data_IF_574569041818
#
_entry.id   IF_574569041818
#
_cell.length_a   1.000
_cell.length_b   1.000
_cell.length_c   1.000
_cell.angle_alpha   90.00
_cell.angle_beta   90.00
_cell.angle_gamma   90.00
#
_symmetry.space_group_name_H-M   'P 1'
#
loop_
_entity.id
_entity.type
_entity.pdbx_description
1 polymer ?
#
# COMPACT_ATOMS: atom_id res chain seq x y z
N UNK A 1 -19.33 16.56 20.60
CA UNK A 1 -19.87 17.38 19.66
C UNK A 1 -18.76 18.00 18.99
N UNK A 2 -19.19 18.33 16.97
CA UNK A 2 -17.92 18.60 16.67
C UNK A 2 -17.83 20.09 16.76
N UNK A 3 -16.00 20.25 17.26
CA UNK A 3 -15.97 21.77 17.38
C UNK A 3 -16.32 22.97 15.83
N UNK A 4 -16.78 22.13 14.79
CA UNK A 4 -17.29 23.06 13.70
C UNK A 4 -18.84 22.88 13.62
N UNK A 5 -19.30 24.30 13.03
CA UNK A 5 -20.37 24.27 12.88
C UNK A 5 -21.06 23.47 11.70
N UNK A 6 -21.97 22.70 12.21
CA UNK A 6 -22.31 21.95 11.05
C UNK A 6 -23.61 22.23 10.17
N UNK A 7 -24.38 23.44 10.87
CA UNK A 7 -25.61 23.89 10.21
C UNK A 7 -25.83 24.45 9.02
N UNK A 8 -26.51 23.88 7.72
CA UNK A 8 -26.28 23.97 6.55
C UNK A 8 -26.32 25.20 5.97
N UNK A 9 -25.59 25.91 5.57
CA UNK A 9 -26.02 27.49 4.56
C UNK A 9 -27.08 27.40 3.95
N UNK A 10 -27.19 28.67 4.29
CA UNK A 10 -28.64 28.94 3.42
C UNK A 10 -28.74 29.48 2.18
N UNK A 11 -30.29 29.68 2.00
CA UNK A 11 -29.92 29.15 0.02
C UNK A 11 -29.12 30.02 -0.53
N UNK A 12 -29.23 31.54 -0.18
CA UNK A 12 -28.61 32.40 -0.59
C UNK A 12 -26.75 32.44 -0.53
N UNK A 13 -26.72 31.67 0.39
CA UNK A 13 -25.10 31.45 0.77
C UNK A 13 -24.55 30.20 -0.34
N UNK A 14 -25.41 29.16 -0.35
CA UNK A 14 -25.34 27.85 -1.25
C UNK A 14 -25.41 28.59 -2.77
N UNK A 15 -26.09 29.60 -3.12
CA UNK A 15 -26.12 30.36 -4.48
C UNK A 15 -24.97 30.39 -4.72
N UNK A 16 -24.26 31.63 -3.92
CA UNK A 16 -23.17 31.73 -3.91
C UNK A 16 -21.91 30.86 -3.80
N UNK A 17 -21.84 30.19 -3.12
CA UNK A 17 -20.64 28.83 -3.08
C UNK A 17 -20.64 28.05 -4.49
N UNK A 18 -22.27 27.60 -5.32
CA UNK A 18 -22.23 27.24 -6.44
C UNK A 18 -21.76 28.15 -7.77
N UNK A 19 -22.30 29.53 -7.42
CA UNK A 19 -21.53 30.27 -8.77
C UNK A 19 -20.02 30.00 -9.01
N UNK A 20 -19.33 29.86 -8.34
CA UNK A 20 -17.49 29.55 -8.46
C UNK A 20 -17.53 28.12 -8.66
N UNK A 21 -18.19 27.22 -9.08
CA UNK A 21 -18.10 25.87 -9.42
C UNK A 21 -17.84 25.41 -11.07
N UNK A 22 -16.87 24.67 -11.56
CA UNK A 22 -16.59 24.80 -12.89
C UNK A 22 -17.60 23.78 -13.58
N UNK A 23 -17.81 23.27 -14.58
CA UNK A 23 -18.51 22.48 -15.36
C UNK A 23 -18.87 21.04 -14.42
N UNK A 24 -17.09 20.88 -14.07
CA UNK A 24 -16.80 19.23 -13.65
C UNK A 24 -17.33 19.29 -12.25
N UNK A 25 -17.21 20.51 -11.51
CA UNK A 25 -17.76 20.27 -10.03
C UNK A 25 -18.95 20.28 -9.20
N UNK A 26 -19.45 21.13 -10.78
CA UNK A 26 -21.10 21.06 -10.68
C UNK A 26 -21.73 19.41 -11.03
N UNK A 27 -20.80 18.40 -11.84
CA UNK A 27 -21.60 17.69 -12.05
C UNK A 27 -21.07 16.48 -10.77
N UNK A 28 -19.47 16.37 -10.72
CA UNK A 28 -19.96 15.51 -9.21
C UNK A 28 -20.36 15.98 -7.99
N UNK A 29 -20.05 17.22 -7.66
CA UNK A 29 -20.89 17.51 -6.23
C UNK A 29 -22.26 17.57 -6.13
N UNK A 30 -23.03 18.21 -7.09
CA UNK A 30 -24.43 18.65 -7.23
C UNK A 30 -24.99 17.56 -8.03
N UNK A 31 -24.63 17.06 -8.76
CA UNK A 31 -25.37 15.65 -9.74
C UNK A 31 -25.07 14.34 -9.00
N UNK A 32 -24.11 14.12 -8.43
CA UNK A 32 -23.73 12.57 -7.79
C UNK A 32 -23.16 11.81 -9.34
N UNK A 33 -22.21 12.77 -9.51
CA UNK A 33 -21.44 12.16 -10.73
C UNK A 33 -20.14 11.41 -9.96
N UNK A 34 -19.38 10.59 -10.89
CA UNK A 34 -17.93 10.29 -10.13
C UNK A 34 -17.00 11.01 -11.65
N UNK A 35 -15.96 11.15 -10.62
CA UNK A 35 -14.94 11.30 -11.72
C UNK A 35 -13.95 10.05 -12.40
N UNK A 36 -13.57 10.34 -13.31
CA UNK A 36 -13.21 9.15 -14.28
C UNK A 36 -11.74 8.62 -12.94
N UNK A 37 -11.79 6.98 -13.24
CA UNK A 37 -10.84 6.56 -12.44
C UNK A 37 -9.14 7.17 -12.92
N UNK A 38 -8.31 7.45 -11.89
CA UNK A 38 -6.74 7.74 -12.22
C UNK A 38 -6.59 9.30 -12.65
N UNK A 39 -7.64 10.12 -12.78
CA UNK A 39 -7.86 11.42 -13.25
C UNK A 39 -7.51 12.49 -12.36
N UNK A 40 -7.86 12.11 -10.94
CA UNK A 40 -8.31 12.77 -10.00
C UNK A 40 -6.92 13.43 -9.31
N UNK A 41 -6.85 14.88 -9.36
CA UNK A 41 -5.31 15.78 -8.70
C UNK A 41 -5.31 15.65 -7.14
N UNK A 42 -5.87 14.89 -6.76
CA UNK A 42 -5.66 14.35 -4.98
C UNK A 42 -5.47 13.10 -4.98
N UNK A 43 -5.40 12.27 -5.99
CA UNK A 43 -4.91 10.64 -5.80
C UNK A 43 -3.55 10.39 -5.13
N UNK A 44 -2.63 11.32 -5.74
CA UNK A 44 -1.08 10.83 -5.38
C UNK A 44 -0.78 12.20 -4.68
N UNK A 45 -1.62 12.62 -4.36
CA UNK A 45 -1.22 14.10 -3.25
C UNK A 45 -1.14 13.45 -1.97
N UNK A 46 0.53 13.34 -1.38
CA UNK A 46 0.95 13.27 -0.41
C UNK A 46 0.89 13.96 0.54
N UNK A 47 0.82 15.45 0.59
CA UNK A 47 1.03 16.46 0.85
C UNK A 47 0.56 16.03 2.96
N UNK A 48 1.13 16.36 3.75
CA UNK A 48 0.81 16.51 5.12
C UNK A 48 -0.38 17.81 5.22
N UNK A 49 -1.79 17.64 5.12
CA UNK A 49 -3.07 18.89 5.62
C UNK A 49 -4.29 17.89 5.95
N UNK A 50 -4.98 18.60 5.60
CA UNK A 50 -6.65 18.38 5.63
C UNK A 50 -7.05 18.29 4.35
N UNK A 51 -8.39 17.37 3.77
CA UNK A 51 -9.43 17.34 2.82
C UNK A 51 -10.18 17.56 2.94
N UNK A 52 -10.77 18.94 2.57
CA UNK A 52 -11.91 19.76 3.10
C UNK A 52 -13.23 19.71 1.89
N UNK A 53 -14.41 19.75 2.08
CA UNK A 53 -15.12 20.23 1.23
C UNK A 53 -14.82 21.05 0.51
N UNK A 54 -15.17 20.86 -1.21
CA UNK A 54 -14.53 21.74 -1.86
C UNK A 54 -15.61 22.72 -2.34
N UNK A 55 -17.31 22.56 -1.96
CA UNK A 55 -18.20 23.47 -1.62
C UNK A 55 -17.99 24.53 -0.43
N UNK A 56 -17.52 24.03 0.50
CA UNK A 56 -18.39 24.40 1.89
C UNK A 56 -17.25 24.74 3.22
N UNK A 57 -16.00 24.34 2.45
CA UNK A 57 -14.71 24.06 3.35
C UNK A 57 -14.77 23.26 4.99
N UNK A 58 -15.48 22.61 5.12
CA UNK A 58 -15.80 21.86 5.94
C UNK A 58 -14.60 20.45 5.89
N UNK A 59 -13.86 20.58 6.96
CA UNK A 59 -12.51 19.27 6.98
C UNK A 59 -13.40 18.11 6.86
N UNK A 60 -13.39 17.42 6.24
CA UNK A 60 -13.68 16.02 5.76
C UNK A 60 -12.80 14.62 6.11
N UNK A 61 -11.71 14.58 5.70
CA UNK A 61 -10.73 13.61 5.83
C UNK A 61 -9.39 14.23 5.81
N UNK A 62 -8.23 13.45 6.25
CA UNK A 62 -7.05 14.06 7.17
C UNK A 62 -5.78 13.08 5.77
N UNK A 63 -4.91 13.83 5.74
CA UNK A 63 -3.56 13.36 5.17
C UNK A 63 -3.67 11.73 5.62
N UNK A 64 -3.01 11.99 7.15
CA UNK A 64 -2.77 10.72 7.94
C UNK A 64 -4.02 9.58 7.96
N UNK A 65 -5.22 9.83 7.31
CA UNK A 65 -6.09 8.63 6.90
C UNK A 65 -6.37 7.93 5.77
N UNK A 66 -5.60 8.98 4.52
CA UNK A 66 -5.36 8.64 3.26
C UNK A 66 -4.65 7.18 3.08
N UNK A 67 -4.91 6.29 2.48
CA UNK A 67 -4.36 5.44 1.63
C UNK A 67 -4.86 4.94 -0.03
N UNK A 68 -3.47 4.25 -0.12
CA UNK A 68 -3.99 3.97 -1.75
C UNK A 68 -4.31 2.71 -2.40
N UNK A 69 -5.58 2.85 -2.26
CA UNK A 69 -6.65 1.48 -3.03
C UNK A 69 -6.22 0.36 -4.34
N UNK A 70 -5.64 1.15 -5.28
CA UNK A 70 -5.42 0.77 -6.44
C UNK A 70 -6.54 0.80 -7.24
N UNK A 71 -7.50 2.11 -7.02
CA UNK A 71 -8.64 1.46 -7.32
C UNK A 71 -8.91 2.82 -8.50
N UNK A 72 -8.21 3.71 -8.26
CA UNK A 72 -7.96 5.19 -9.26
C UNK A 72 -8.44 6.38 -8.72
N UNK A 73 -9.23 6.15 -7.33
CA UNK A 73 -9.57 7.03 -6.81
C UNK A 73 -9.40 7.41 -5.38
N UNK A 74 -8.96 8.56 -4.47
CA UNK A 74 -8.17 8.88 -3.37
C UNK A 74 -9.29 8.16 -2.34
N UNK A 75 -8.85 7.54 -1.66
CA UNK A 75 -8.81 6.40 -0.26
C UNK A 75 -8.81 6.76 0.61
N UNK A 76 -9.92 6.69 1.80
CA UNK A 76 -9.69 6.93 3.25
C UNK A 76 -9.91 6.38 3.78
N UNK A 77 -9.22 5.49 5.45
CA UNK A 77 -9.67 4.61 6.52
C UNK A 77 -10.61 5.04 7.29
N UNK A 78 -10.60 6.59 7.58
CA UNK A 78 -11.50 7.20 8.08
C UNK A 78 -11.68 8.99 8.14
N UNK A 79 -13.35 9.56 8.07
CA UNK A 79 -13.11 10.88 8.28
C UNK A 79 -12.47 11.49 9.60
N UNK A 80 -12.25 13.17 8.94
CA UNK A 80 -11.91 13.68 9.92
C UNK A 80 -12.17 13.99 10.91
N UNK A 81 -13.82 13.63 11.38
CA UNK A 81 -14.71 13.87 12.40
C UNK A 81 -15.99 12.84 12.14
N UNK A 82 -16.49 12.03 12.71
CA UNK A 82 -17.84 11.19 12.08
C UNK A 82 -19.35 11.72 11.38
N UNK A 83 -18.79 13.34 12.07
CA UNK A 83 -20.73 13.66 12.32
C UNK A 83 -20.34 14.62 10.75
N UNK A 84 -18.87 14.70 10.26
CA UNK A 84 -18.55 15.51 9.44
C UNK A 84 -19.10 14.62 8.17
N UNK A 85 -19.27 13.94 7.27
CA UNK A 85 -19.72 12.90 6.65
C UNK A 85 -21.02 12.18 7.15
N UNK A 86 -22.04 12.25 6.32
CA UNK A 86 -23.50 11.51 6.26
C UNK A 86 -23.31 10.36 5.52
N UNK A 87 -23.92 9.29 5.50
CA UNK A 87 -24.27 8.22 4.68
C UNK A 87 -25.79 8.18 3.96
N UNK A 88 -25.77 7.66 2.73
CA UNK A 88 -27.08 7.74 2.46
C UNK A 88 -26.83 6.48 1.63
N UNK A 89 -28.19 6.15 1.29
CA UNK A 89 -28.25 4.73 0.53
C UNK A 89 -28.08 5.37 -0.88
N UNK A 90 -27.97 4.35 -1.90
CA UNK A 90 -27.54 5.00 -3.00
C UNK A 90 -28.40 3.89 -3.88
N UNK A 91 -29.31 3.50 -4.49
CA UNK A 91 -29.75 2.42 -5.89
C UNK A 91 -29.35 3.06 -7.33
N UNK A 92 -28.83 4.08 -7.06
CA UNK A 92 -28.31 3.87 -9.15
C UNK A 92 -27.70 2.87 -9.64
N UNK A 93 -27.58 3.04 -10.86
CA UNK A 93 -27.01 2.20 -12.13
C UNK A 93 -27.08 0.60 -11.32
N UNK A 94 -28.84 0.02 -10.88
CA UNK A 94 -28.93 -1.17 -10.49
C UNK A 94 -27.72 -1.59 -9.38
N UNK A 95 -27.36 -0.98 -8.85
CA UNK A 95 -26.32 -1.41 -7.38
C UNK A 95 -27.51 -0.99 -6.02
N UNK A 96 -26.59 -1.70 -4.67
CA UNK A 96 -26.87 -1.00 -3.54
C UNK A 96 -25.43 -0.63 -3.53
N UNK A 97 -25.60 0.88 -3.07
CA UNK A 97 -23.88 1.66 -2.45
C UNK A 97 -24.62 2.23 -1.26
N UNK A 98 -23.15 2.54 -0.45
CA UNK A 98 -23.51 3.82 0.27
C UNK A 98 -23.02 5.01 0.36
N UNK A 99 -23.71 5.68 -0.95
CA UNK A 99 -23.31 7.26 -0.81
C UNK A 99 -22.64 7.89 0.42
N UNK A 100 -21.42 8.99 0.37
CA UNK A 100 -20.99 9.83 1.44
C UNK A 100 -21.22 11.25 1.12
N UNK A 101 -21.53 11.77 1.53
CA UNK A 101 -22.02 13.33 1.37
C UNK A 101 -21.57 14.00 2.62
N UNK A 102 -21.14 15.65 2.46
CA UNK A 102 -20.18 16.73 3.28
C UNK A 102 -22.12 16.81 4.27
N UNK A 103 -22.05 16.53 5.28
CA UNK A 103 -22.68 16.52 6.59
C UNK A 103 -23.44 18.20 6.73
N UNK A 104 -22.40 19.10 6.28
CA UNK A 104 -23.21 20.68 6.10
C UNK A 104 -23.89 20.73 4.95
N UNK A 105 -23.48 20.77 3.89
CA UNK A 105 -23.61 21.17 2.37
C UNK A 105 -24.49 20.31 1.80
N UNK A 106 -24.11 19.09 2.07
CA UNK A 106 -25.46 17.93 1.17
C UNK A 106 -24.56 17.27 0.01
N UNK A 107 -23.32 18.04 -0.25
CA UNK A 107 -22.40 18.01 -1.66
C UNK A 107 -21.90 16.21 -1.23
N UNK A 108 -22.07 16.04 -3.05
CA UNK A 108 -21.55 14.28 -3.28
C UNK A 108 -19.99 14.65 -3.04
N UNK A 109 -19.76 13.20 -2.15
CA UNK A 109 -18.19 13.10 -2.18
C UNK A 109 -17.70 12.12 -2.64
N UNK A 110 -18.66 10.96 -2.71
CA UNK A 110 -18.28 9.80 -3.22
C UNK A 110 -19.07 8.94 -2.49
N UNK A 111 -18.42 7.36 -2.03
CA UNK A 111 -18.67 6.00 -1.56
C UNK A 111 -18.25 5.58 -0.64
N UNK A 112 -18.45 4.80 0.55
CA UNK A 112 -17.93 4.01 1.25
C UNK A 112 -18.04 2.24 0.92
N UNK A 113 -17.21 1.80 1.25
CA UNK A 113 -17.07 0.80 0.59
C UNK A 113 -16.61 -0.47 2.58
N UNK A 114 -17.12 -1.33 2.59
CA UNK A 114 -16.83 -2.21 3.70
C UNK A 114 -15.34 -2.90 3.55
N UNK A 115 -14.31 -2.59 2.54
CA UNK A 115 -13.45 -3.25 1.79
C UNK A 115 -12.32 -2.25 2.11
N UNK A 116 -11.79 -1.73 3.55
CA UNK A 116 -10.62 -0.63 4.03
C UNK A 116 -10.03 -1.51 4.50
N UNK A 117 -9.08 -1.15 5.25
CA UNK A 117 -8.02 -1.27 6.05
C UNK A 117 -8.31 -1.40 7.70
N UNK A 118 -7.56 -1.64 8.37
CA UNK A 118 -7.48 -1.30 9.99
C UNK A 118 -7.55 0.25 10.09
N UNK A 119 -8.15 1.11 11.37
CA UNK A 119 -8.90 0.71 12.26
C UNK A 119 -10.83 0.13 11.84
N UNK A 120 -11.14 1.13 11.13
CA UNK A 120 -12.42 0.86 10.74
C UNK A 120 -12.75 -0.43 10.10
N UNK A 121 -11.71 -0.46 8.97
CA UNK A 121 -12.40 -1.38 7.53
C UNK A 121 -13.15 -1.08 6.78
N UNK A 122 -13.12 0.27 7.25
CA UNK A 122 -14.10 1.27 5.80
C UNK A 122 -13.52 1.71 5.10
N UNK A 123 -13.75 1.78 3.83
CA UNK A 123 -12.92 2.46 2.80
C UNK A 123 -13.73 3.59 1.95
N UNK A 124 -13.53 4.86 2.34
CA UNK A 124 -13.99 5.65 1.69
C UNK A 124 -13.18 6.14 0.69
N UNK A 125 -14.19 5.92 -0.43
CA UNK A 125 -13.26 6.06 -2.08
C UNK A 125 -14.50 7.53 -2.20
N UNK A 126 -13.34 8.52 -2.40
CA UNK A 126 -13.49 10.15 -2.94
C UNK A 126 -13.33 10.22 -4.09
N UNK A 127 -14.09 11.40 -4.69
CA UNK A 127 -13.69 12.00 -6.03
C UNK A 127 -12.65 13.60 -5.58
N UNK A 128 -11.97 13.44 -6.14
CA UNK A 128 -10.79 14.67 -6.15
C UNK A 128 -11.38 16.14 -6.46
N UNK A 129 -12.33 15.76 -7.66
CA UNK A 129 -12.87 17.08 -8.14
C UNK A 129 -14.05 17.69 -6.54
N UNK A 130 -14.30 16.70 -5.72
CA UNK A 130 -14.96 16.62 -4.78
C UNK A 130 -14.49 17.16 -2.78
N UNK A 131 -13.25 17.59 -3.52
CA UNK A 131 -11.97 18.45 -2.57
C UNK A 131 -11.48 19.30 -2.56
N UNK A 132 -11.16 20.09 -1.56
CA UNK A 132 -10.14 20.93 -1.41
C UNK A 132 -9.06 20.51 -0.76
N UNK A 133 -8.09 20.90 -0.67
CA UNK A 133 -6.89 20.95 -0.10
C UNK A 133 -6.24 21.89 1.20
N UNK A 134 -6.38 22.00 2.08
CA UNK A 134 -5.51 22.84 2.96
C UNK A 134 -4.06 22.44 3.83
N UNK A 135 -3.04 22.90 3.86
CA UNK A 135 -1.75 21.87 4.13
C UNK A 135 -1.95 21.99 5.36
N UNK A 136 -0.76 21.80 6.15
CA UNK A 136 -0.41 21.99 7.31
C UNK A 136 0.18 23.06 7.71
N UNK A 137 -0.14 23.91 8.62
CA UNK A 137 -0.36 25.25 9.03
C UNK A 137 -0.58 26.27 7.65
N UNK A 138 -1.45 26.21 6.51
CA UNK A 138 -1.53 26.91 6.31
C UNK A 138 -3.13 27.42 6.87
N UNK A 139 -3.38 28.71 5.75
CA UNK A 139 -4.69 29.22 6.78
C UNK A 139 -6.16 28.35 6.44
N UNK A 140 -7.09 28.76 7.17
CA UNK A 140 -8.17 27.35 6.68
C UNK A 140 -9.07 28.47 6.35
N UNK A 141 -9.73 27.43 4.80
CA UNK A 141 -10.68 28.90 4.14
C UNK A 141 -12.05 28.60 4.57
N UNK A 142 -13.21 29.53 5.70
CA UNK A 142 -13.78 29.76 6.15
C UNK A 142 -15.19 30.46 4.93
N UNK A 143 -15.55 30.18 3.34
CA UNK A 143 -16.13 31.05 2.87
C UNK A 143 -17.86 31.25 3.49
N UNK A 144 -17.93 30.85 4.64
CA UNK A 144 -18.99 30.46 5.57
C UNK A 144 -19.20 31.44 6.34
N UNK A 145 -18.09 32.03 6.65
CA UNK A 145 -18.05 32.86 8.13
C UNK A 145 -18.14 32.45 9.16
N UNK A 146 -17.89 31.04 9.51
CA UNK A 146 -18.91 30.44 10.40
C UNK A 146 -17.93 30.59 11.77
N UNK A 147 -16.21 30.79 11.55
CA UNK A 147 -15.77 31.01 12.97
C UNK A 147 -15.50 29.90 13.75
N UNK A 148 -15.10 30.21 15.34
CA UNK A 148 -14.89 29.07 16.54
C UNK A 148 -13.36 28.27 15.60
N UNK A 149 -13.30 27.06 15.37
CA UNK A 149 -12.15 25.88 15.17
C UNK A 149 -12.06 26.50 13.80
N UNK A 150 -12.92 26.90 12.58
CA UNK A 150 -12.76 27.57 11.17
C UNK A 150 -11.99 28.91 11.09
N UNK A 151 -12.45 29.70 12.29
CA UNK A 151 -11.58 31.20 12.11
C UNK A 151 -9.66 31.53 12.13
N UNK A 152 -9.82 31.88 10.67
CA UNK A 152 -8.15 31.25 10.48
C UNK A 152 -7.23 32.31 10.91
N UNK A 153 -7.04 32.22 12.16
CA UNK A 153 -6.21 32.64 13.43
C UNK A 153 -5.62 31.47 13.98
N UNK A 154 -5.94 30.21 13.83
CA UNK A 154 -5.15 28.88 14.66
C UNK A 154 -4.71 27.97 13.66
N UNK A 155 -2.99 28.59 13.67
CA UNK A 155 -2.50 27.35 13.50
C UNK A 155 -2.70 26.21 14.32
N UNK A 156 -2.92 25.16 13.72
CA UNK A 156 -3.14 24.29 13.76
C UNK A 156 -2.17 23.44 15.05
N UNK A 157 -2.02 23.81 16.19
CA UNK A 157 -0.85 22.96 16.59
C UNK A 157 -1.11 21.70 17.27
N UNK A 158 -0.39 20.77 16.80
CA UNK A 158 -0.98 19.31 17.05
C UNK A 158 -0.94 19.20 18.63
N UNK A 159 -2.48 19.07 18.98
CA UNK A 159 -2.46 18.80 20.15
C UNK A 159 -1.57 17.03 20.77
N UNK A 160 -0.64 17.32 21.21
CA UNK A 160 0.39 16.16 21.44
C UNK A 160 0.13 14.51 21.59
N UNK A 161 -0.30 14.02 20.34
CA UNK A 161 -0.13 12.52 20.71
C UNK A 161 1.19 12.13 20.78
N UNK A 162 1.90 12.34 22.49
CA UNK A 162 3.13 11.87 22.53
C UNK A 162 3.62 10.59 21.55
N UNK A 163 4.38 10.40 20.94
CA UNK A 163 4.80 9.10 20.43
C UNK A 163 5.64 7.97 21.08
N UNK A 164 4.97 7.81 22.38
CA UNK A 164 4.59 6.72 23.16
C UNK A 164 4.40 5.46 22.87
N UNK A 165 5.76 4.87 21.63
CA UNK A 165 5.71 3.33 21.17
C UNK A 165 6.81 2.97 20.59
N UNK A 166 7.37 2.99 21.53
CA UNK A 166 9.00 2.02 20.71
C UNK A 166 8.22 0.96 19.83
N UNK A 167 8.37 0.82 19.17
CA UNK A 167 7.54 -0.33 18.35
C UNK A 167 9.48 -0.89 18.22
N UNK A 168 9.49 -2.23 18.49
CA UNK A 168 10.32 -2.83 18.88
C UNK A 168 10.48 -3.53 17.09
N UNK A 169 12.16 -4.43 17.32
CA UNK A 169 12.77 -4.88 15.97
C UNK A 169 11.98 -6.11 15.54
N UNK A 170 12.23 -6.13 14.33
CA UNK A 170 11.82 -6.69 12.99
C UNK A 170 10.72 -8.38 13.49
N UNK A 171 11.62 -8.76 14.28
CA UNK A 171 10.66 -9.86 15.26
C UNK A 171 9.77 -9.90 15.36
N UNK A 172 9.26 -8.74 15.75
CA UNK A 172 7.50 -9.04 15.89
C UNK A 172 6.80 -9.27 14.57
N UNK A 173 6.78 -9.21 13.57
CA UNK A 173 5.80 -9.25 12.30
C UNK A 173 5.68 -10.76 11.59
N UNK A 174 7.36 -11.79 11.65
CA UNK A 174 7.29 -12.93 11.70
C UNK A 174 6.06 -13.92 13.18
N UNK A 175 6.63 -13.30 13.95
CA UNK A 175 5.82 -13.88 15.65
C UNK A 175 4.16 -13.65 15.48
N UNK A 176 4.08 -12.15 14.33
CA UNK A 176 2.52 -12.08 14.07
C UNK A 176 2.04 -12.81 12.85
N UNK A 177 2.75 -13.28 12.07
CA UNK A 177 2.04 -14.30 11.10
C UNK A 177 2.08 -15.67 11.54
N UNK A 178 3.16 -16.11 12.25
CA UNK A 178 2.95 -17.44 12.51
C UNK A 178 1.76 -17.47 13.89
N UNK A 179 1.48 -16.46 15.12
CA UNK A 179 0.73 -16.37 15.51
C UNK A 179 -0.77 -16.24 14.90
N UNK A 180 -1.20 -15.19 13.64
CA UNK A 180 -2.02 -15.18 12.90
C UNK A 180 -2.69 -16.61 12.46
N UNK A 181 -1.45 -17.99 11.73
CA UNK A 181 -1.88 -18.78 11.12
C UNK A 181 -2.28 -19.74 12.25
N UNK A 182 -2.02 -19.44 13.54
CA UNK A 182 -1.95 -19.99 15.07
C UNK A 182 -3.88 -20.25 15.17
N UNK A 183 -4.01 -18.76 14.82
CA UNK A 183 -5.29 -18.24 14.96
C UNK A 183 -6.14 -18.82 14.43
N UNK A 184 -6.05 -18.86 13.10
CA UNK A 184 -7.12 -19.37 11.98
C UNK A 184 -6.76 -20.85 12.41
N UNK A 185 -5.87 -21.74 12.43
CA UNK A 185 -5.95 -23.11 12.74
C UNK A 185 -6.96 -23.52 14.39
N UNK A 186 -6.97 -22.78 15.52
CA UNK A 186 -7.37 -22.56 16.44
C UNK A 186 -8.40 -22.37 16.55
N UNK A 187 -9.05 -21.43 15.64
CA UNK A 187 -10.68 -20.76 15.52
C UNK A 187 -11.23 -22.16 14.86
N UNK A 188 -10.71 -22.42 14.02
CA UNK A 188 -11.38 -23.42 12.79
C UNK A 188 -11.96 -24.60 13.19
N UNK A 189 -10.30 -25.47 13.73
CA UNK A 189 -10.34 -26.66 14.36
C UNK A 189 -11.26 -26.89 15.75
N UNK A 190 -11.22 -25.96 16.46
CA UNK A 190 -11.14 -25.46 17.59
C UNK A 190 -12.67 -25.60 17.85
N UNK A 191 -13.71 -24.78 17.16
CA UNK A 191 -14.88 -24.47 16.80
C UNK A 191 -15.05 -25.75 16.34
N UNK A 192 -14.80 -26.30 15.54
CA UNK A 192 -15.16 -27.72 14.84
C UNK A 192 -15.34 -28.75 15.98
N UNK A 193 -14.00 -29.02 17.30
CA UNK A 193 -14.39 -29.53 18.18
C UNK A 193 -14.71 -29.57 19.38
N UNK A 194 -15.06 -28.46 19.30
CA UNK A 194 -16.09 -27.70 20.35
C UNK A 194 -17.69 -27.79 19.52
N UNK A 195 -18.08 -27.80 18.87
CA UNK A 195 -19.24 -28.65 18.09
C UNK A 195 -19.13 -29.81 18.15
N UNK A 196 -18.42 -31.19 18.51
CA UNK A 196 -18.44 -32.22 18.41
C UNK A 196 -17.89 -32.86 17.70
N UNK A 197 -17.44 -32.12 16.58
CA UNK A 197 -17.00 -32.97 15.37
C UNK A 197 -15.18 -33.88 15.16
N UNK A 198 -15.39 -34.82 14.50
CA UNK A 198 -13.92 -35.57 14.65
C UNK A 198 -13.46 -35.23 13.68
N UNK A 199 -12.09 -34.80 14.37
CA UNK A 199 -10.76 -34.15 13.20
C UNK A 199 -10.46 -35.03 12.27
N UNK A 200 -10.58 -36.47 12.68
CA UNK A 200 -10.58 -37.86 11.63
C UNK A 200 -11.11 -37.63 10.30
N UNK A 201 -12.71 -37.16 10.51
CA UNK A 201 -13.18 -36.87 9.07
C UNK A 201 -12.72 -35.80 8.11
N UNK A 202 -12.02 -35.00 8.90
CA UNK A 202 -11.36 -33.68 7.93
C UNK A 202 -10.32 -34.36 7.32
N UNK A 203 -9.34 -35.19 7.40
CA UNK A 203 -8.61 -35.61 7.03
C UNK A 203 -8.80 -37.34 5.65
N UNK A 204 -8.77 -35.67 4.64
CA UNK A 204 -9.36 -36.36 2.90
C UNK A 204 -7.94 -36.09 2.24
N UNK A 205 -7.12 -36.93 2.38
CA UNK A 205 -5.46 -37.13 1.58
C UNK A 205 -5.69 -36.98 -0.45
N UNK A 206 -6.77 -37.20 -0.32
CA UNK A 206 -7.26 -37.31 -1.94
C UNK A 206 -7.42 -36.09 -2.41
N UNK A 207 -8.59 -35.59 -1.70
CA UNK A 207 -8.84 -33.53 -1.58
C UNK A 207 -7.70 -32.95 -1.87
N UNK A 208 -6.58 -33.15 -0.73
CA UNK A 208 -5.71 -31.84 -0.47
C UNK A 208 -4.54 -32.27 -2.23
N UNK A 209 -4.72 -33.28 -2.32
CA UNK A 209 -4.08 -34.32 -4.17
C UNK A 209 -4.84 -33.44 -4.87
N UNK A 210 -6.21 -33.43 -5.24
CA UNK A 210 -6.75 -32.67 -6.09
C UNK A 210 -6.42 -30.96 -5.94
N UNK A 211 -7.01 -30.55 -4.81
CA UNK A 211 -6.46 -29.46 -4.24
C UNK A 211 -5.38 -28.96 -4.68
N UNK A 212 -4.32 -29.61 -3.97
CA UNK A 212 -3.09 -28.66 -4.16
C UNK A 212 -2.25 -29.09 -5.30
N UNK A 213 -2.33 -30.22 -6.24
CA UNK A 213 -2.20 -30.57 -7.52
C UNK A 213 -2.39 -29.98 -8.65
N UNK A 214 -4.02 -29.60 -8.47
CA UNK A 214 -3.94 -28.64 -9.53
C UNK A 214 -4.16 -26.77 -9.36
N UNK A 215 -3.49 -26.88 -7.68
CA UNK A 215 -2.88 -25.24 -7.19
C UNK A 215 -1.65 -25.63 -8.19
N UNK A 216 -0.89 -26.29 -7.97
CA UNK A 216 0.36 -26.32 -8.29
C UNK A 216 0.59 -26.71 -9.84
N UNK A 217 0.07 -27.22 -10.19
CA UNK A 217 -0.18 -27.21 -11.39
C UNK A 217 -0.40 -26.00 -12.53
N UNK A 218 -1.45 -24.96 -11.59
CA UNK A 218 -2.03 -23.99 -12.61
C UNK A 218 -0.74 -23.07 -12.48
N UNK A 219 -0.39 -23.25 -11.28
CA UNK A 219 0.71 -22.07 -10.83
C UNK A 219 2.13 -22.15 -11.27
N UNK A 220 2.38 -23.47 -11.86
CA UNK A 220 3.23 -23.83 -13.00
C UNK A 220 3.11 -23.62 -14.43
N UNK A 221 1.84 -23.61 -15.10
CA UNK A 221 1.46 -23.13 -16.04
C UNK A 221 1.53 -21.76 -16.28
N UNK A 222 0.84 -20.74 -14.84
CA UNK A 222 0.75 -19.42 -15.84
C UNK A 222 1.98 -18.88 -14.81
N UNK A 223 2.73 -19.07 -14.53
CA UNK A 223 4.33 -18.68 -14.45
C UNK A 223 5.75 -18.81 -14.72
N UNK A 224 7.00 -17.98 -15.36
CA UNK A 224 7.77 -18.31 -15.74
C UNK A 224 8.95 -18.76 -14.83
N UNK A 225 9.72 -19.63 -15.20
CA UNK A 225 10.58 -20.75 -14.14
C UNK A 225 11.23 -19.50 -12.95
N UNK A 226 11.85 -18.15 -13.63
CA UNK A 226 12.57 -17.52 -12.55
C UNK A 226 11.68 -16.88 -11.24
N UNK A 227 10.09 -16.68 -11.53
CA UNK A 227 9.62 -15.83 -10.34
C UNK A 227 8.79 -16.96 -9.84
N UNK A 228 9.03 -18.57 -10.43
CA UNK A 228 8.72 -19.56 -9.30
C UNK A 228 9.43 -19.88 -8.55
N UNK A 229 10.97 -20.13 -8.77
CA UNK A 229 12.16 -19.74 -7.77
C UNK A 229 11.87 -18.58 -6.44
N UNK A 230 11.18 -17.50 -7.30
CA UNK A 230 11.36 -16.78 -6.46
C UNK A 230 10.31 -16.16 -5.66
N UNK A 231 8.99 -16.86 -5.90
CA UNK A 231 8.13 -17.01 -5.18
C UNK A 231 7.98 -18.14 -3.68
N UNK A 232 8.56 -19.07 -3.83
CA UNK A 232 9.19 -19.90 -3.41
C UNK A 232 10.22 -19.04 -2.23
N UNK A 233 11.31 -18.75 -2.46
CA UNK A 233 12.43 -17.83 -1.84
C UNK A 233 11.58 -17.08 -1.40
N UNK A 234 10.86 -16.26 -1.59
CA UNK A 234 9.96 -15.13 -1.25
C UNK A 234 9.09 -15.60 0.09
N UNK A 235 8.06 -16.42 -0.09
CA UNK A 235 7.28 -17.64 1.15
C UNK A 235 7.94 -17.62 2.08
N UNK A 236 9.51 -18.40 1.90
CA UNK A 236 10.27 -18.09 3.42
C UNK A 236 10.87 -17.05 4.07
N UNK A 237 11.16 -15.88 2.80
CA UNK A 237 11.60 -14.80 3.40
C UNK A 237 10.79 -14.28 4.17
N UNK A 238 9.66 -14.04 4.02
CA UNK A 238 8.58 -13.54 4.59
C UNK A 238 8.77 -13.28 6.36
N UNK A 239 8.78 -14.73 6.68
CA UNK A 239 9.21 -15.05 8.34
C UNK A 239 10.72 -14.28 8.77
N UNK A 240 11.74 -13.81 8.03
CA UNK A 240 12.76 -13.15 8.37
C UNK A 240 12.21 -11.03 8.36
N UNK A 241 11.43 -10.63 8.25
CA UNK A 241 10.89 -9.86 8.39
C UNK A 241 11.72 -8.59 6.96
N UNK A 242 11.77 -7.38 6.52
CA UNK A 242 11.79 -6.93 5.54
C UNK A 242 13.62 -6.88 5.61
N UNK A 243 14.07 -6.77 4.69
CA UNK A 243 15.56 -6.44 3.65
C UNK A 243 16.63 -5.55 4.68
N UNK A 244 16.23 -4.62 4.76
CA UNK A 244 16.61 -2.96 4.97
C UNK A 244 16.20 -2.77 5.89
N UNK A 245 16.87 -2.41 7.24
CA UNK A 245 17.05 -1.13 8.40
C UNK A 245 17.76 0.19 8.41
N UNK A 246 17.27 0.66 9.70
CA UNK A 246 17.38 1.90 9.42
C UNK A 246 18.90 2.10 9.28
N UNK A 247 19.89 1.83 9.82
CA UNK A 247 21.22 1.82 9.64
C UNK A 247 21.81 1.95 7.98
N UNK A 248 21.12 0.58 6.83
CA UNK A 248 21.21 0.33 5.65
C UNK A 248 20.27 1.37 4.97
N UNK A 249 19.72 2.23 5.78
CA UNK A 249 19.31 3.58 4.19
C UNK A 249 20.19 4.54 4.64
N UNK A 250 20.64 4.59 6.32
CA UNK A 250 21.97 5.75 6.66
C UNK A 250 23.11 5.77 5.46
N UNK A 251 23.68 4.32 5.52
CA UNK A 251 24.64 4.12 4.88
C UNK A 251 24.90 4.43 3.27
N UNK A 252 23.67 3.99 2.80
CA UNK A 252 22.94 4.00 1.31
C UNK A 252 22.62 5.74 1.33
N UNK A 253 22.27 6.38 1.85
CA UNK A 253 22.22 7.84 2.04
C UNK A 253 23.47 8.73 1.79
N UNK A 254 24.23 8.19 2.73
CA UNK A 254 25.64 8.71 2.53
C UNK A 254 27.03 8.51 1.79
N UNK A 255 26.30 7.18 1.00
CA UNK A 255 27.44 6.80 0.15
C UNK A 255 26.53 7.56 -1.53
N UNK A 256 25.64 7.69 -1.21
CA UNK A 256 25.17 8.62 -2.83
C UNK A 256 25.69 10.34 -2.23
N UNK A 257 25.73 10.57 -0.69
CA UNK A 257 25.69 11.89 -0.43
C UNK A 257 27.50 12.13 -0.80
N UNK A 258 28.04 11.12 -0.83
CA UNK A 258 30.09 10.94 -0.99
C UNK A 258 30.06 11.02 -2.74
N UNK A 259 28.63 10.67 -3.39
CA UNK A 259 29.11 10.11 -4.76
C UNK A 259 28.69 11.51 -5.13
N UNK A 260 27.39 12.02 -5.12
CA UNK A 260 26.84 13.21 -5.58
C UNK A 260 27.87 14.29 -4.83
N UNK A 261 28.43 14.80 -4.39
CA UNK A 261 29.46 15.65 -3.24
C UNK A 261 30.84 15.41 -4.56
N UNK A 262 31.22 14.17 -4.82
CA UNK A 262 32.60 14.21 -5.58
C UNK A 262 32.16 14.95 -7.37
N UNK A 263 31.09 14.47 -7.57
CA UNK A 263 30.79 14.89 -8.91
C UNK A 263 30.28 16.30 -9.01
N UNK A 264 29.82 16.82 -8.16
CA UNK A 264 29.47 18.28 -8.03
C UNK A 264 30.61 19.18 -7.58
N UNK A 265 31.96 18.62 -7.00
CA UNK A 265 32.58 19.22 -7.03
C UNK A 265 33.71 18.89 -8.56
N UNK A 266 34.10 17.66 -8.96
CA UNK A 266 34.84 17.14 -9.96
C UNK A 266 34.42 16.97 -11.70
N UNK A 267 33.03 17.32 -11.25
CA UNK A 267 31.96 16.71 -12.41
C UNK A 267 31.48 15.16 -12.09
N UNK A 268 30.37 15.08 -13.21
CA UNK A 268 30.08 13.83 -13.23
C UNK A 268 30.86 12.94 -13.70
N UNK A 269 31.82 13.22 -14.71
CA UNK A 269 32.92 11.88 -15.16
C UNK A 269 34.04 11.77 -14.30
N UNK A 270 33.89 12.08 -13.00
CA UNK A 270 34.71 12.02 -12.11
C UNK A 270 34.25 10.45 -11.33
N UNK A 271 33.03 10.27 -11.75
CA UNK A 271 32.21 9.15 -10.89
C UNK A 271 32.72 7.81 -11.88
N UNK A 272 33.22 7.91 -13.23
CA UNK A 272 33.01 6.96 -14.09
C UNK A 272 33.84 5.72 -13.95
N UNK A 273 35.04 5.67 -13.08
CA UNK A 273 35.83 4.54 -12.70
C UNK A 273 34.92 3.83 -11.34
N UNK A 274 34.56 5.10 -10.46
CA UNK A 274 33.07 4.42 -9.43
C UNK A 274 31.93 3.46 -10.06
N UNK A 275 31.72 3.96 -10.70
CA UNK A 275 30.33 3.48 -11.29
C UNK A 275 30.82 2.06 -12.76
N UNK A 276 31.64 2.21 -13.17
CA UNK A 276 31.88 0.95 -13.86
C UNK A 276 32.74 -0.09 -13.21
N UNK A 277 33.83 0.03 -11.76
CA UNK A 277 34.18 -0.89 -11.10
C UNK A 277 33.81 -0.53 -9.25
N UNK A 278 32.51 -0.95 -9.01
CA UNK A 278 32.07 -0.32 -7.84
C UNK A 278 32.55 -1.56 -6.86
N UNK A 279 33.05 -2.69 -7.28
CA UNK A 279 33.95 -3.66 -6.28
C UNK A 279 35.48 -2.84 -6.26
N UNK A 280 36.02 -2.36 -6.64
CA UNK A 280 37.20 -1.49 -6.51
C UNK A 280 37.09 -0.31 -5.94
N UNK A 281 36.10 0.21 -6.05
CA UNK A 281 36.08 1.63 -5.82
C UNK A 281 36.18 2.01 -4.01
N UNK A 282 36.95 2.85 -3.75
CA UNK A 282 37.07 3.71 -2.72
C UNK A 282 35.85 3.98 -2.06
N UNK A 283 34.98 4.41 -2.37
CA UNK A 283 33.64 4.90 -1.94
C UNK A 283 32.57 3.70 -1.65
N UNK A 284 32.59 3.22 -2.76
CA UNK A 284 31.56 1.68 -1.72
C UNK A 284 32.24 1.18 -0.64
N UNK A 285 33.38 0.68 -1.19
CA UNK A 285 34.53 0.22 0.08
C UNK A 285 33.93 0.36 1.42
N UNK A 286 33.88 2.17 1.48
CA UNK A 286 33.85 2.44 3.10
C UNK A 286 31.93 1.88 3.25
N UNK A 287 31.44 1.10 2.36
CA UNK A 287 29.87 0.68 3.09
C UNK A 287 30.34 -0.77 2.79
N UNK A 288 30.64 -1.77 3.00
CA UNK A 288 30.38 -2.77 2.83
C UNK A 288 29.17 -4.09 2.49
N UNK A 289 28.24 -3.37 3.28
CA UNK A 289 26.82 -4.00 3.63
C UNK A 289 26.43 -3.76 2.15
N UNK A 290 26.22 -2.36 1.94
CA UNK A 290 25.69 -1.57 0.57
C UNK A 290 26.53 -2.26 -0.10
N UNK A 291 27.94 -2.68 -0.07
CA UNK A 291 28.27 -3.05 -1.16
C UNK A 291 28.05 -4.65 -1.78
N UNK A 292 28.11 -5.18 -0.35
CA UNK A 292 27.64 -6.68 -0.67
C UNK A 292 25.74 -6.78 -1.66
N UNK A 293 25.18 -5.76 -1.53
CA UNK A 293 23.91 -5.75 -2.42
C UNK A 293 24.35 -5.59 -3.66
N UNK A 294 24.31 -6.61 -5.27
CA UNK A 294 24.56 -6.05 -5.96
C UNK A 294 23.41 -5.82 -6.69
N UNK A 295 22.16 -5.69 -6.07
CA UNK A 295 20.79 -5.53 -6.88
C UNK A 295 20.63 -3.78 -6.59
N UNK A 296 21.01 -2.91 -5.77
CA UNK A 296 21.46 -1.44 -4.64
C UNK A 296 22.34 -1.04 -5.66
N UNK A 297 23.61 -1.66 -5.90
CA UNK A 297 24.86 -1.28 -6.15
C UNK A 297 23.89 -1.11 -8.17
N UNK A 298 23.97 -1.96 -8.36
CA UNK A 298 23.36 -2.10 -9.73
C UNK A 298 22.61 -0.97 -10.62
N UNK A 299 21.07 -0.93 -9.52
CA UNK A 299 20.39 0.49 -9.32
C UNK A 299 21.29 1.52 -9.09
N UNK A 300 22.48 1.92 -8.50
CA UNK A 300 22.78 3.16 -8.11
C UNK A 300 23.93 3.66 -9.09
N UNK A 301 24.46 2.47 -10.20
CA UNK A 301 25.75 2.52 -10.75
C UNK A 301 24.93 2.66 -12.28
N UNK A 302 23.68 2.28 -13.07
CA UNK A 302 22.77 2.28 -13.70
C UNK A 302 22.25 3.52 -13.76
N UNK A 303 21.52 4.32 -12.90
CA UNK A 303 21.19 5.49 -12.52
C UNK A 303 22.32 6.75 -13.05
N UNK A 304 23.50 6.14 -12.00
CA UNK A 304 24.78 7.29 -12.50
C UNK A 304 25.07 7.25 -13.56
N UNK A 305 24.81 5.70 -14.90
CA UNK A 305 25.60 6.13 -15.71
C UNK A 305 24.57 6.69 -17.01
N UNK A 306 23.55 6.72 -16.10
CA UNK A 306 22.73 7.49 -17.51
C UNK A 306 22.82 9.39 -17.04
N UNK A 307 23.54 9.28 -15.62
CA UNK A 307 24.09 10.89 -15.94
C UNK A 307 25.26 11.38 -16.19
N UNK A 308 26.34 9.99 -16.32
CA UNK A 308 27.73 10.17 -16.64
C UNK A 308 27.17 10.58 -18.48
N UNK A 309 26.98 9.17 -19.16
CA UNK A 309 26.91 9.17 -20.56
C UNK A 309 26.08 10.06 -21.28
N UNK A 310 25.91 10.88 -20.98
CA UNK A 310 23.99 11.79 -21.59
C UNK A 310 24.79 13.44 -21.34
N UNK A 311 24.40 13.64 -22.86
CA UNK A 311 24.58 15.61 -23.13
C UNK A 311 22.99 15.69 -23.21
N UNK A 312 21.83 14.39 -22.28
CA UNK A 312 20.56 14.80 -21.94
C UNK A 312 20.11 15.95 -21.41
N UNK A 313 19.20 16.51 -21.33
CA UNK A 313 18.56 17.80 -20.26
C UNK A 313 18.02 16.85 -18.84
N UNK A 314 17.79 17.50 -18.53
CA UNK A 314 17.64 16.96 -16.58
C UNK A 314 15.81 16.26 -16.90
N UNK A 315 15.10 17.15 -17.63
CA UNK A 315 14.27 16.55 -17.80
C UNK A 315 13.88 15.21 -18.77
N UNK A 316 14.21 14.80 -19.91
CA UNK A 316 14.53 13.96 -20.26
C UNK A 316 14.72 12.93 -19.50
N UNK A 317 16.10 12.96 -18.28
CA UNK A 317 16.65 11.80 -17.68
C UNK A 317 15.85 10.93 -16.69
N UNK A 318 14.39 12.47 -15.92
CA UNK A 318 13.92 12.17 -15.14
C UNK A 318 12.77 10.73 -15.40
N UNK A 319 12.15 10.60 -16.60
CA UNK A 319 11.17 9.49 -16.87
C UNK A 319 12.40 8.13 -16.90
N UNK A 320 13.13 8.27 -17.22
CA UNK A 320 14.23 7.16 -17.83
C UNK A 320 14.37 6.71 -16.30
N UNK A 321 14.55 7.51 -15.15
CA UNK A 321 14.82 6.83 -13.73
C UNK A 321 13.85 6.25 -13.13
N UNK A 322 12.47 6.56 -13.69
CA UNK A 322 11.22 6.39 -12.86
C UNK A 322 11.38 5.13 -13.79
N UNK A 323 11.30 4.79 -14.94
CA UNK A 323 10.85 3.66 -15.63
C UNK A 323 11.58 2.39 -14.68
N UNK A 324 12.69 3.24 -14.49
CA UNK A 324 13.70 1.67 -14.26
C UNK A 324 13.39 1.45 -12.78
N UNK A 325 12.85 2.20 -11.83
CA UNK A 325 12.16 2.20 -10.18
C UNK A 325 10.63 0.96 -10.76
N UNK A 326 10.11 1.94 -11.67
CA UNK A 326 8.93 1.00 -11.57
C UNK A 326 8.81 -0.55 -12.00
N UNK A 327 9.95 -0.62 -12.82
CA UNK A 327 10.23 -2.15 -13.45
C UNK A 327 11.23 -2.71 -11.95
N UNK A 328 11.92 -2.42 -11.49
CA UNK A 328 12.40 -3.04 -10.55
C UNK A 328 11.16 -3.49 -9.13
N UNK A 329 10.17 -2.43 -8.64
CA UNK A 329 8.77 -2.54 -8.05
C UNK A 329 8.28 -3.63 -8.81
N UNK A 330 7.76 -3.43 -9.77
CA UNK A 330 7.05 -4.52 -10.45
C UNK A 330 7.41 -5.73 -10.14
N UNK A 331 9.10 -6.41 -10.99
CA UNK A 331 9.82 -7.45 -10.59
C UNK A 331 9.70 -7.96 -9.17
N UNK A 332 9.91 -7.18 -8.45
CA UNK A 332 9.91 -7.35 -6.65
C UNK A 332 8.39 -7.59 -6.45
N UNK A 333 7.10 -7.22 -6.62
CA UNK A 333 6.39 -7.82 -6.48
C UNK A 333 5.78 -8.83 -7.52
N UNK A 334 5.78 -9.29 -8.29
CA UNK A 334 5.64 -10.43 -9.10
C UNK A 334 5.79 -11.65 -8.45
N UNK A 335 6.02 -12.06 -7.75
CA UNK A 335 5.62 -13.18 -6.50
C UNK A 335 4.72 -13.08 -5.46
N UNK A 336 4.19 -11.76 -4.93
CA UNK A 336 3.09 -11.80 -4.02
C UNK A 336 1.94 -11.81 -5.43
N UNK A 337 1.95 -11.04 -6.31
CA UNK A 337 0.71 -11.35 -7.11
C UNK A 337 0.56 -12.40 -7.65
N UNK A 338 1.61 -13.54 -8.11
CA UNK A 338 1.14 -15.21 -8.75
C UNK A 338 0.82 -15.68 -7.15
N UNK A 339 1.03 -15.26 -6.16
CA UNK A 339 0.68 -16.24 -5.06
C UNK A 339 -0.50 -15.57 -4.75
N UNK A 340 -0.79 -14.60 -4.71
CA UNK A 340 -2.33 -14.20 -4.60
C UNK A 340 -3.00 -14.86 -5.73
N UNK A 341 -3.50 -14.75 -7.07
CA UNK A 341 -3.85 -15.76 -8.08
C UNK A 341 -3.85 -17.22 -7.30
N UNK A 342 -3.21 -17.62 -7.06
CA UNK A 342 -3.01 -19.15 -6.76
C UNK A 342 -4.21 -19.51 -5.61
N UNK A 343 -4.02 -18.39 -4.32
CA UNK A 343 -5.11 -18.29 -3.21
C UNK A 343 -6.00 -17.94 -3.58
N UNK A 344 -6.55 -17.40 -5.00
CA UNK A 344 -7.82 -17.09 -5.51
C UNK A 344 -8.57 -18.15 -6.33
N UNK A 345 -7.73 -19.10 -6.66
CA UNK A 345 -8.30 -20.62 -7.36
C UNK A 345 -8.11 -21.52 -6.30
N UNK A 346 -8.01 -21.55 -5.44
CA UNK A 346 -7.23 -22.92 -4.57
C UNK A 346 -9.32 -22.74 -3.83
N UNK A 347 -10.22 -21.87 -3.31
CA UNK A 347 -11.81 -22.35 -3.47
C UNK A 347 -12.21 -23.02 -4.43
N UNK A 348 -11.91 -22.18 -5.94
CA UNK A 348 -12.41 -23.11 -7.32
C UNK A 348 -12.30 -24.41 -7.06
N UNK A 349 -10.70 -25.01 -7.30
CA UNK A 349 -9.80 -26.51 -6.95
C UNK A 349 -10.82 -26.88 -5.80
N UNK A 350 -10.82 -26.60 -4.87
CA UNK A 350 -12.15 -27.16 -3.65
C UNK A 350 -13.08 -27.71 -3.74
N UNK A 351 -14.21 -26.65 -4.97
CA UNK A 351 -15.30 -27.09 -5.83
C UNK A 351 -15.07 -27.88 -6.85
N UNK A 352 -13.64 -28.07 -7.71
CA UNK A 352 -13.91 -29.42 -7.98
C UNK A 352 -13.44 -30.43 -7.54
N UNK A 353 -13.11 -30.29 -6.27
CA UNK A 353 -12.61 -31.39 -5.46
C UNK A 353 -14.42 -31.94 -5.33
N UNK A 354 -15.02 -31.00 -4.68
CA UNK A 354 -16.39 -31.45 -4.10
C UNK A 354 -17.42 -32.21 -5.50
N UNK A 355 -17.11 -31.48 -6.75
CA UNK A 355 -18.01 -32.61 -7.71
C UNK A 355 -17.66 -33.79 -7.89
N UNK A 356 -16.14 -33.88 -8.12
CA UNK A 356 -15.56 -35.05 -8.20
C UNK A 356 -16.31 -36.36 -7.07
N UNK A 357 -16.13 -35.68 -5.51
CA UNK A 357 -17.16 -36.66 -4.17
C UNK A 357 -18.29 -36.77 -4.78
N UNK A 358 -19.28 -35.80 -5.28
CA UNK A 358 -20.45 -36.06 -5.30
C UNK A 358 -20.11 -37.38 -7.09
N UNK A 359 -19.27 -37.39 -7.73
CA UNK A 359 -19.64 -38.12 -8.80
C UNK A 359 -19.59 -39.61 -8.37
N UNK A 360 -18.81 -39.56 -7.68
CA UNK A 360 -18.31 -40.86 -6.98
C UNK A 360 -19.66 -41.45 -6.52
N UNK A 361 -20.17 -40.49 -5.47
CA UNK A 361 -21.42 -40.79 -4.30
C UNK A 361 -22.77 -41.58 -5.07
N UNK A 362 -22.37 -40.92 -6.35
CA UNK A 362 -23.80 -40.80 -7.15
C UNK A 362 -23.80 -42.48 -7.60
N UNK A 363 -22.02 -42.79 -8.66
CA UNK A 363 -21.91 -44.10 -8.40
C UNK A 363 -21.98 -45.17 -7.31
N UNK A 364 -22.74 -44.78 -6.27
CA UNK A 364 -22.58 -45.86 -5.13
C UNK A 364 -24.41 -45.89 -4.44
N UNK A 365 -25.07 -45.24 -4.96
CA UNK A 365 -26.22 -44.44 -4.50
C UNK A 365 -27.59 -45.69 -4.06
N UNK A 366 -26.89 -47.33 -4.75
CA UNK A 366 -27.68 -48.64 -4.53
C UNK A 366 -26.60 -49.14 -3.23
N UNK A 367 -25.48 -48.06 -2.60
CA UNK A 367 -24.63 -49.34 -1.95
C UNK A 367 -25.36 -49.20 -0.02
N UNK A 368 -23.99 -49.34 0.43
CA UNK A 368 -24.37 -49.27 1.51
C UNK A 368 -25.25 -47.79 2.12
N UNK A 369 -25.36 -47.10 3.27
CA UNK A 369 -25.58 -45.99 3.27
C UNK A 369 -24.57 -45.42 4.13
N UNK A 370 -23.87 -45.99 4.47
CA UNK A 370 -22.68 -45.98 5.61
C UNK A 370 -21.81 -45.38 4.77
N UNK A 371 -21.07 -46.09 3.54
CA UNK A 371 -20.11 -45.41 2.24
C UNK A 371 -20.50 -44.33 1.76
N UNK A 372 -22.16 -44.38 1.06
CA UNK A 372 -22.81 -43.25 0.49
C UNK A 372 -22.15 -41.81 1.46
N UNK A 373 -22.97 -42.66 2.87
CA UNK A 373 -22.74 -40.75 4.23
C UNK A 373 -21.16 -40.62 3.75
N UNK A 374 -20.43 -41.00 3.87
CA UNK A 374 -18.24 -41.33 4.05
C UNK A 374 -17.68 -40.11 3.19
N UNK A 375 -18.63 -40.49 1.21
CA UNK A 375 -18.44 -40.09 0.46
C UNK A 375 -18.57 -38.80 -0.15
N UNK A 376 -19.88 -38.22 0.58
CA UNK A 376 -20.73 -37.31 0.73
C UNK A 376 -20.06 -36.35 1.91
N UNK A 377 -19.35 -37.31 2.84
CA UNK A 377 -18.37 -36.40 3.72
C UNK A 377 -17.42 -35.63 3.36
N UNK A 378 -16.86 -36.57 2.53
CA UNK A 378 -15.77 -35.98 1.89
C UNK A 378 -15.14 -34.94 0.89
N UNK A 379 -16.93 -34.99 0.08
CA UNK A 379 -16.43 -33.50 -1.21
C UNK A 379 -17.21 -32.94 -0.26
N UNK A 380 -17.91 -32.46 0.68
CA UNK A 380 -18.18 -31.62 1.29
C UNK A 380 -16.61 -31.02 2.04
N UNK A 381 -15.80 -32.02 2.47
CA UNK A 381 -14.19 -31.51 2.99
C UNK A 381 -13.73 -30.68 2.12
N UNK A 382 -13.88 -31.17 0.39
CA UNK A 382 -13.04 -30.49 -0.26
C UNK A 382 -13.42 -28.91 -0.76
N UNK A 383 -14.73 -29.18 -0.73
CA UNK A 383 -14.34 -27.36 -0.69
C UNK A 383 -13.93 -26.32 0.23
N UNK A 384 -14.53 -27.37 1.58
CA UNK A 384 -14.04 -26.47 3.28
C UNK A 384 -12.34 -26.10 3.13
N UNK A 385 -11.71 -27.45 2.67
CA UNK A 385 -10.59 -27.18 2.69
C UNK A 385 -9.88 -26.17 1.55
N UNK A 386 -10.48 -25.75 0.18
CA UNK A 386 -9.92 -25.14 -0.91
C UNK A 386 -10.08 -23.55 0.27
N UNK A 387 -11.31 -23.55 0.57
CA UNK A 387 -11.40 -22.03 0.81
C UNK A 387 -10.71 -22.10 2.08
N UNK A 388 -10.31 -22.49 2.91
CA UNK A 388 -9.44 -22.76 4.30
C UNK A 388 -8.32 -22.58 4.05
N UNK A 389 -7.45 -22.97 2.47
CA UNK A 389 -5.94 -23.11 1.98
C UNK A 389 -5.99 -21.77 1.23
N UNK A 390 -7.16 -21.04 0.63
CA UNK A 390 -7.16 -20.21 0.26
C UNK A 390 -7.17 -18.91 0.83
N UNK A 391 -8.02 -18.55 1.51
CA UNK A 391 -8.38 -17.46 2.22
C UNK A 391 -7.55 -16.88 3.58
N UNK A 392 -7.67 -18.76 4.49
CA UNK A 392 -6.87 -18.97 5.84
C UNK A 392 -5.28 -18.96 5.39
N UNK A 393 -4.56 -19.05 4.81
CA UNK A 393 -3.54 -19.38 4.46
C UNK A 393 -2.02 -18.37 3.34
N UNK A 394 -2.75 -19.08 2.04
CA UNK A 394 -1.61 -18.55 0.95
C UNK A 394 -2.27 -17.03 0.37
N UNK A 395 -3.14 -16.73 0.93
CA UNK A 395 -3.78 -15.11 0.54
C UNK A 395 -2.99 -14.46 1.56
N UNK A 396 -3.61 -14.97 2.88
CA UNK A 396 -2.88 -13.98 3.72
C UNK A 396 -1.07 -13.86 3.80
N UNK A 397 -0.75 -15.22 3.19
CA UNK A 397 1.29 -15.08 2.99
C UNK A 397 1.23 -14.34 1.80
N UNK A 398 0.39 -14.34 0.71
CA UNK A 398 0.46 -13.26 -0.55
C UNK A 398 0.56 -12.02 -0.47
N UNK A 399 0.05 -11.04 0.85
CA UNK A 399 -0.58 -9.88 0.85
C UNK A 399 1.08 -9.78 2.39
N UNK A 400 1.55 -10.48 2.71
CA UNK A 400 2.23 -10.20 3.90
C UNK A 400 4.04 -10.61 2.91
N UNK A 401 3.49 -11.49 2.14
CA UNK A 401 5.26 -11.18 0.56
C UNK A 401 4.78 -9.56 0.55
N UNK A 402 3.61 -9.38 -0.38
CA UNK A 402 3.65 -7.54 -1.04
C UNK A 402 4.10 -6.59 0.19
N UNK A 403 3.63 -6.80 1.00
CA UNK A 403 3.71 -5.67 2.18
C UNK A 403 5.35 -6.02 2.35
N UNK A 404 6.38 -6.63 2.08
CA UNK A 404 8.02 -6.88 2.52
C UNK A 404 8.40 -6.47 1.29
N UNK A 405 7.83 -6.76 0.00
CA UNK A 405 8.33 -5.97 -1.49
C UNK A 405 8.10 -4.81 -1.47
N UNK A 406 7.09 -4.50 -0.76
CA UNK A 406 6.47 -2.83 -0.94
C UNK A 406 7.82 -1.97 0.42
N UNK A 407 8.10 -2.64 1.30
CA UNK A 407 8.85 -1.95 2.24
C UNK A 407 10.29 -2.17 2.03
N UNK A 408 10.97 -2.79 1.20
CA UNK A 408 12.12 -3.25 0.46
C UNK A 408 12.18 -2.35 -0.41
N UNK A 409 11.36 -1.87 -1.34
CA UNK A 409 11.44 -0.97 -2.59
C UNK A 409 11.61 0.05 -2.29
N UNK A 410 11.46 0.46 -0.78
CA UNK A 410 11.56 2.11 -0.07
C UNK A 410 13.07 2.76 -0.40
N UNK A 411 14.10 1.78 -0.36
CA UNK A 411 15.41 2.29 -0.28
C UNK A 411 15.97 2.66 -1.64
N UNK A 412 15.14 2.24 -2.68
CA UNK A 412 15.53 2.55 -4.19
C UNK A 412 14.91 4.01 -4.66
N UNK A 413 13.91 4.27 -3.98
CA UNK A 413 13.25 5.52 -4.04
C UNK A 413 13.36 6.42 -3.66
N UNK A 414 14.71 6.22 -2.16
CA UNK A 414 15.26 7.09 -1.70
C UNK A 414 16.92 7.52 -2.23
N UNK A 415 17.09 6.68 -3.00
CA UNK A 415 18.13 6.74 -4.34
C UNK A 415 17.71 7.67 -5.07
N UNK A 416 16.41 7.05 -5.95
CA UNK A 416 16.52 8.36 -6.90
C UNK A 416 15.85 8.63 -6.85
N UNK A 417 15.65 9.55 -5.74
CA UNK A 417 14.94 11.02 -5.39
C UNK A 417 16.04 11.86 -4.93
N UNK A 418 16.95 11.41 -4.33
CA UNK A 418 18.52 12.15 -4.14
C UNK A 418 19.29 12.21 -5.60
N UNK A 419 18.97 11.29 -6.58
CA UNK A 419 19.94 11.59 -7.59
C UNK A 419 19.13 12.35 -8.68
N UNK A 420 17.68 12.51 -8.70
CA UNK A 420 16.60 13.28 -9.16
C UNK A 420 17.02 14.83 -8.40
N UNK A 421 16.96 15.17 -7.51
CA UNK A 421 17.08 16.33 -7.05
C UNK A 421 18.31 16.93 -7.36
N UNK A 422 19.34 15.96 -7.11
CA UNK A 422 20.67 16.89 -7.69
C UNK A 422 20.84 16.98 -8.80
N UNK A 423 20.20 16.46 -10.00
CA UNK A 423 20.22 16.52 -11.22
C UNK A 423 19.35 17.78 -11.61
N UNK A 424 18.43 18.22 -10.94
CA UNK A 424 18.24 19.84 -10.87
C UNK A 424 18.54 20.47 -10.16
N UNK A 425 19.66 20.50 -9.82
CA UNK A 425 20.93 21.56 -9.51
C UNK A 425 20.30 21.94 -8.21
N UNK A 426 19.98 21.37 -7.23
CA UNK A 426 20.04 21.12 -5.94
C UNK A 426 21.18 20.75 -5.04
N UNK A 427 21.57 21.47 -4.37
CA UNK A 427 23.00 20.87 -2.97
C UNK A 427 22.59 19.13 -2.76
N UNK A 428 23.35 18.69 -3.29
CA UNK A 428 23.26 17.38 -2.63
C UNK A 428 23.10 17.11 -1.30
N UNK A 429 23.47 18.03 0.03
CA UNK A 429 22.76 18.06 1.37
C UNK A 429 21.09 18.29 1.05
N UNK A 430 20.80 18.95 0.44
CA UNK A 430 19.30 19.07 0.46
C UNK A 430 18.55 18.04 -0.68
N UNK A 431 19.32 17.15 -1.58
CA UNK A 431 18.88 16.12 -2.07
C UNK A 431 18.84 15.21 -1.29
N UNK A 432 19.58 15.14 -0.46
CA UNK A 432 19.47 14.07 0.70
C UNK A 432 18.57 14.17 1.75
N UNK A 433 17.79 15.60 2.25
CA UNK A 433 16.90 15.64 2.54
C UNK A 433 15.61 15.38 1.83
N UNK A 434 15.46 15.26 0.68
CA UNK A 434 14.41 15.05 -0.04
C UNK A 434 14.70 13.57 -0.08
N UNK A 435 15.52 13.11 -0.19
CA UNK A 435 15.60 11.71 -0.10
C UNK A 435 15.34 11.29 1.15
N UNK A 436 15.89 11.26 2.21
CA UNK A 436 15.53 11.11 3.95
C UNK A 436 13.90 10.98 3.85
N UNK A 437 13.18 12.24 3.27
CA UNK A 437 11.39 12.35 3.62
C UNK A 437 10.79 11.26 2.75
N UNK A 438 11.37 10.29 1.74
CA UNK A 438 10.52 9.29 1.40
C UNK A 438 10.57 8.13 2.40
N UNK A 439 11.64 7.95 3.24
CA UNK A 439 12.03 7.18 4.10
C UNK A 439 10.94 6.48 5.18
N UNK A 440 10.61 5.37 4.88
CA UNK A 440 9.36 5.55 5.94
C UNK A 440 9.14 5.81 7.64
N UNK A 441 8.48 6.66 8.18
CA UNK A 441 8.79 7.18 9.42
C UNK A 441 9.33 6.58 10.82
N UNK A 442 9.17 5.22 10.48
CA UNK A 442 9.94 4.20 11.63
C UNK A 442 11.13 3.92 11.51
N UNK A 443 12.03 3.96 9.89
CA UNK A 443 13.24 3.80 10.00
C UNK A 443 13.71 5.51 9.33
N UNK A 444 13.16 6.45 8.86
CA UNK A 444 13.87 7.92 8.90
C UNK A 444 14.48 8.48 10.04
N UNK A 445 16.07 8.28 9.91
CA UNK A 445 16.77 9.04 10.76
C UNK A 445 16.11 10.89 11.23
N UNK A 446 16.12 11.37 12.78
CA UNK A 446 16.44 12.37 12.75
C UNK A 446 17.18 13.56 12.05
N UNK A 447 16.55 14.44 11.58
CA UNK A 447 17.46 15.80 10.58
C UNK A 447 18.81 16.01 11.23
N UNK A 448 18.63 16.08 12.43
CA UNK A 448 19.53 16.74 13.24
C UNK A 448 21.23 15.25 13.22
N UNK A 449 20.88 14.11 13.61
CA UNK A 449 21.29 12.80 13.53
C UNK A 449 21.97 12.46 12.40
N UNK A 450 20.95 12.85 11.71
CA UNK A 450 21.83 12.17 9.70
C UNK A 450 22.65 13.60 9.32
N UNK A 451 22.11 14.83 9.48
CA UNK A 451 23.47 16.31 9.66
C UNK A 451 24.59 15.44 10.12
N UNK A 452 24.55 15.21 11.11
CA UNK A 452 25.43 14.90 12.29
C UNK A 452 26.39 13.80 11.96
N UNK A 453 26.12 12.63 11.61
CA UNK A 453 26.20 11.23 10.80
C UNK A 453 27.83 12.35 9.34
N UNK A 454 26.19 13.03 8.54
CA UNK A 454 27.08 13.22 7.10
C UNK A 454 28.36 14.29 7.24
N UNK A 455 28.50 14.82 8.68
CA UNK A 455 30.09 15.59 9.07
C UNK A 455 31.17 14.54 9.12
N UNK A 456 30.96 13.20 9.52
CA UNK A 456 31.49 12.34 10.20
C UNK A 456 32.04 11.65 8.87
N UNK A 457 31.07 11.80 7.87
CA UNK A 457 31.98 11.21 6.53
C UNK A 457 32.31 12.49 5.99
N UNK A 458 33.71 11.88 5.60
CA UNK A 458 34.75 12.17 4.87
C UNK A 458 35.07 12.59 3.52
#
# INVERSE_FOLDING_TARGET
>A
MSAFDLTPPTATQTDALVAGLSAEERRVLLQHGTEAPFCGVFLDNKREGVYCCRLCALPLFRSSTKFDSGTGWPSFFAPFDPSHVREIRDSSHGMVRTEITCARCGSHLGHVFPDGPPPTYERHCLNSVSLSFTGNGEPWPDPLQRGGAEAGNSLFRNTGVRPTRRYPPSLRRAMLIIVGFLVVIISVLGGYLGAHGRLGALWQPYELVIIGGAALGAFLVGTPAKTVKQTLQAMVGVFKGPRYKQQDYIDVLSLVYELLNKARREGFMALEDHVERPAESALFGNYPKVQADHHLIDFITDCLRLMIGSNIEPHELEPLLELELEKHHAEAMAPSQVLTKVADGLPGFGIVAAVLGIVITMGSIGGDIVEVGGHVAGALVGTFLGILLGYGFVGPMASAMEARAEQDSRIYESVKTALLACLRGYNPKIALEFARKTLPSNVRPAFSDFEQHLKTVK
#
